data_IF_128509633794
#
_entry.id   IF_128509633794
#
_cell.length_a   1.000
_cell.length_b   1.000
_cell.length_c   1.000
_cell.angle_alpha   90.00
_cell.angle_beta   90.00
_cell.angle_gamma   90.00
#
_symmetry.space_group_name_H-M   'P 1'
#
loop_
_entity.id
_entity.type
_entity.pdbx_description
1 polymer ?
#
# COMPACT_ATOMS: atom_id res chain seq x y z
N UNK A 1 3.30 7.35 26.07
CA UNK A 1 3.82 6.00 25.40
C UNK A 1 2.21 5.17 25.18
N UNK A 2 1.58 5.16 23.94
CA UNK A 2 0.19 4.75 23.51
C UNK A 2 0.21 4.67 22.18
N UNK A 3 1.32 3.92 21.56
CA UNK A 3 1.28 3.28 19.62
C UNK A 3 1.70 1.94 19.89
N UNK A 4 1.15 0.83 20.44
CA UNK A 4 1.42 -0.64 20.94
C UNK A 4 0.11 -1.38 20.53
N UNK A 5 -1.11 -0.82 19.50
CA UNK A 5 -1.97 -2.25 19.31
C UNK A 5 -1.46 -2.17 18.11
N UNK A 6 -1.60 -3.99 17.65
CA UNK A 6 -1.36 -4.20 16.25
C UNK A 6 -2.57 -3.60 15.50
N UNK A 7 -2.32 -2.26 14.75
CA UNK A 7 -2.92 -2.41 13.91
C UNK A 7 -2.83 -2.63 12.37
N UNK A 8 -2.36 -3.71 12.46
CA UNK A 8 -2.21 -4.88 11.39
C UNK A 8 -3.34 -5.62 10.32
N UNK A 9 -4.11 -5.64 12.04
CA UNK A 9 -5.24 -6.91 12.17
C UNK A 9 -6.35 -6.58 10.69
N UNK A 10 -7.17 -5.13 10.45
CA UNK A 10 -7.87 -4.72 9.56
C UNK A 10 -6.77 -5.48 7.72
N UNK A 11 -6.23 -5.09 8.34
CA UNK A 11 -5.06 -5.39 6.30
C UNK A 11 -5.18 -6.46 6.11
N UNK A 12 -4.15 -7.37 7.26
CA UNK A 12 -4.41 -8.83 7.35
C UNK A 12 -5.51 -9.70 6.69
N UNK A 13 -6.87 -9.05 6.97
CA UNK A 13 -8.22 -9.70 7.28
C UNK A 13 -8.64 -9.55 5.74
N UNK A 14 -8.50 -7.59 5.03
CA UNK A 14 -8.23 -7.40 3.70
C UNK A 14 -7.45 -8.43 2.72
N UNK A 15 -6.12 -8.90 3.23
CA UNK A 15 -5.40 -9.26 2.35
C UNK A 15 -6.07 -11.15 2.41
N UNK A 16 -6.91 -11.75 3.15
CA UNK A 16 -6.91 -12.37 3.08
C UNK A 16 -8.50 -12.56 2.83
N UNK A 17 -9.77 -11.88 3.02
CA UNK A 17 -10.93 -11.50 2.13
C UNK A 17 -10.01 -11.26 0.42
N UNK A 18 -9.39 -10.70 -0.06
CA UNK A 18 -8.71 -10.91 -1.38
C UNK A 18 -8.39 -12.33 -2.00
N UNK A 19 -7.71 -13.21 -1.15
CA UNK A 19 -7.11 -14.31 -1.78
C UNK A 19 -8.41 -15.42 -1.35
N UNK A 20 -9.35 -15.41 -0.66
CA UNK A 20 -10.16 -16.39 -0.60
C UNK A 20 -11.80 -16.25 -1.47
N UNK A 21 -11.96 -17.13 -2.35
CA UNK A 21 -13.19 -17.54 -3.30
C UNK A 21 -12.96 -16.75 -4.37
N UNK A 22 -12.35 -17.00 -5.66
CA UNK A 22 -12.70 -16.61 -6.67
C UNK A 22 -12.49 -17.68 -7.89
N UNK A 23 -13.51 -18.48 -8.60
CA UNK A 23 -13.43 -19.52 -9.43
C UNK A 23 -13.11 -18.41 -10.74
N UNK A 24 -13.09 -17.28 -11.16
CA UNK A 24 -13.47 -16.44 -12.27
C UNK A 24 -12.85 -14.82 -11.99
N UNK A 25 -11.82 -15.07 -13.49
CA UNK A 25 -10.47 -13.74 -13.15
C UNK A 25 -11.03 -12.17 -12.92
N UNK A 26 -12.70 -12.21 -13.27
CA UNK A 26 -13.31 -10.86 -13.53
C UNK A 26 -13.90 -10.25 -11.97
N UNK A 27 -13.86 -11.42 -11.34
CA UNK A 27 -14.05 -11.03 -9.78
C UNK A 27 -12.67 -10.98 -8.90
N UNK A 28 -11.46 -11.47 -9.73
CA UNK A 28 -10.27 -11.75 -8.83
C UNK A 28 -9.67 -10.16 -8.21
N UNK A 29 -8.27 -10.60 -7.63
CA UNK A 29 -7.76 -9.35 -7.28
C UNK A 29 -6.67 -8.93 -8.37
N UNK A 30 -6.67 -10.22 -9.32
CA UNK A 30 -6.28 -9.88 -10.83
C UNK A 30 -6.59 -9.82 -12.19
N UNK A 31 -8.09 -9.55 -11.89
CA UNK A 31 -8.96 -8.11 -12.92
C UNK A 31 -8.16 -7.10 -13.41
N UNK A 32 -8.70 -6.54 -14.54
CA UNK A 32 -8.46 -5.01 -15.38
C UNK A 32 -8.90 -4.81 -14.40
N UNK A 33 -10.24 -4.27 -13.94
CA UNK A 33 -10.34 -3.14 -12.92
C UNK A 33 -10.38 -3.43 -11.52
N UNK A 34 -9.37 -4.38 -11.32
CA UNK A 34 -9.24 -4.28 -9.99
C UNK A 34 -7.80 -3.30 -10.12
N UNK A 35 -7.01 -4.07 -10.75
CA UNK A 35 -5.63 -3.37 -10.90
C UNK A 35 -5.82 -1.16 -11.25
N UNK A 36 -6.85 -1.38 -11.89
CA UNK A 36 -7.15 0.08 -12.05
C UNK A 36 -7.66 0.81 -11.21
N UNK A 37 -8.26 0.55 -10.33
CA UNK A 37 -8.78 0.76 -8.70
C UNK A 37 -7.42 0.89 -7.67
N UNK A 38 -6.76 0.41 -7.83
CA UNK A 38 -5.56 0.26 -7.23
C UNK A 38 -4.04 1.19 -7.77
N UNK A 39 -5.00 1.87 -8.76
CA UNK A 39 -3.75 2.52 -9.21
C UNK A 39 -4.07 3.83 -9.05
N UNK A 40 -5.24 4.28 -9.10
CA UNK A 40 -6.55 5.43 -8.35
C UNK A 40 -5.80 5.60 -7.46
N UNK A 41 -5.75 4.62 -6.57
CA UNK A 41 -5.94 4.52 -4.84
C UNK A 41 -4.17 5.01 -4.65
N UNK A 42 -3.36 4.40 -5.76
CA UNK A 42 -1.69 4.66 -5.25
C UNK A 42 -1.37 6.03 -6.28
N UNK A 43 -2.27 6.81 -6.73
CA UNK A 43 -2.08 7.62 -7.68
C UNK A 43 -2.42 8.95 -6.15
N UNK A 44 -3.25 8.73 -5.00
CA UNK A 44 -3.81 9.99 -4.08
C UNK A 44 -2.86 9.44 -3.19
N UNK A 45 -2.24 7.99 -2.79
CA UNK A 45 -1.31 8.29 -1.80
C UNK A 45 -0.11 8.69 -2.03
N UNK A 46 0.16 8.41 -2.99
CA UNK A 46 1.86 8.99 -3.73
C UNK A 46 1.67 10.55 -4.09
N UNK A 47 0.47 11.72 -4.23
CA UNK A 47 0.19 12.75 -4.33
C UNK A 47 0.68 13.29 -2.85
N UNK A 48 -0.33 12.06 -1.81
CA UNK A 48 -0.18 13.27 -0.18
C UNK A 48 1.25 12.60 0.21
N UNK A 49 2.02 11.04 0.16
CA UNK A 49 3.39 10.77 0.86
C UNK A 49 4.63 12.17 -0.21
N UNK A 50 4.21 12.43 -1.32
CA UNK A 50 4.92 13.34 -2.00
C UNK A 50 4.50 15.13 -0.91
N UNK A 51 3.53 15.52 -0.56
CA UNK A 51 3.06 16.32 -0.20
C UNK A 51 3.40 16.24 1.37
N UNK A 52 3.71 15.35 1.99
CA UNK A 52 3.37 15.50 3.41
C UNK A 52 5.00 15.10 3.56
N UNK A 53 6.19 14.75 2.68
CA UNK A 53 7.06 14.33 2.62
C UNK A 53 8.02 15.64 2.41
N UNK A 54 7.30 16.29 1.61
CA UNK A 54 7.84 17.96 1.25
C UNK A 54 7.59 18.68 2.74
N UNK A 55 6.76 18.54 3.61
CA UNK A 55 6.40 18.98 4.73
C UNK A 55 7.11 18.63 5.84
N UNK A 56 7.48 17.49 5.51
CA UNK A 56 8.32 16.83 6.55
C UNK A 56 10.00 17.72 6.42
N UNK A 57 10.51 17.31 5.05
CA UNK A 57 11.87 18.22 4.56
C UNK A 57 12.53 18.79 5.75
N UNK A 58 14.34 19.22 5.83
CA UNK A 58 14.32 20.10 6.42
C UNK A 58 14.53 21.48 5.56
N UNK A 59 14.67 21.56 4.49
CA UNK A 59 14.82 22.92 3.96
C UNK A 59 13.60 22.92 3.21
N UNK A 60 12.39 22.65 2.47
CA UNK A 60 11.31 22.51 2.15
C UNK A 60 10.10 22.55 3.54
N UNK A 61 10.14 22.48 4.42
CA UNK A 61 8.86 22.68 5.52
C UNK A 61 8.76 24.17 5.80
N UNK A 62 9.54 24.81 5.73
CA UNK A 62 9.11 26.61 6.37
C UNK A 62 8.53 27.08 4.65
N UNK A 63 8.71 26.93 3.62
CA UNK A 63 7.94 27.09 2.40
C UNK A 63 6.71 26.28 2.77
N UNK A 64 6.59 25.48 2.77
CA UNK A 64 5.27 24.40 2.72
C UNK A 64 4.61 24.91 4.14
N UNK A 65 4.91 25.44 5.12
CA UNK A 65 4.02 25.57 6.22
C UNK A 65 3.86 26.93 6.50
N UNK A 66 4.84 27.66 5.53
CA UNK A 66 3.93 29.02 4.60
C UNK A 66 2.76 29.03 3.63
N UNK A 67 2.92 28.46 2.88
CA UNK A 67 1.88 28.40 1.79
C UNK A 67 0.81 28.14 1.99
N UNK A 68 0.70 26.87 3.27
CA UNK A 68 -0.46 26.58 3.84
C UNK A 68 -1.06 27.30 5.10
N UNK A 69 -0.25 28.26 5.15
CA UNK A 69 -0.77 28.93 6.32
C UNK A 69 -0.81 28.63 7.77
N UNK A 70 0.35 28.02 8.10
CA UNK A 70 0.73 26.91 9.30
C UNK A 70 0.04 25.62 9.29
N UNK A 71 -1.03 25.07 8.66
CA UNK A 71 -1.42 24.23 8.52
C UNK A 71 -0.62 22.54 8.73
N UNK A 72 -0.05 22.78 7.90
CA UNK A 72 0.69 21.76 7.82
C UNK A 72 2.79 21.69 7.97
N UNK A 73 2.94 22.20 9.11
CA UNK A 73 3.89 22.23 9.73
C UNK A 73 5.21 20.88 9.72
N UNK A 74 6.14 21.31 9.80
CA UNK A 74 7.55 20.31 9.78
C UNK A 74 6.92 18.72 10.44
N UNK A 75 6.10 19.03 12.31
CA UNK A 75 5.78 17.89 12.72
C UNK A 75 5.01 17.41 12.31
N UNK A 76 3.42 17.99 11.94
CA UNK A 76 1.94 17.53 11.17
C UNK A 76 2.84 16.75 9.68
N UNK A 77 3.62 17.45 8.92
CA UNK A 77 4.01 16.59 8.26
C UNK A 77 4.82 15.37 8.03
N UNK A 78 5.61 15.57 9.14
CA UNK A 78 6.43 14.04 9.36
C UNK A 78 5.47 13.01 9.80
N UNK A 79 4.42 13.27 10.88
CA UNK A 79 3.55 12.13 11.00
C UNK A 79 2.72 12.05 10.33
N UNK A 80 1.97 12.85 9.06
CA UNK A 80 1.45 12.35 8.07
C UNK A 80 2.17 11.65 6.92
N UNK A 81 3.81 11.71 6.91
CA UNK A 81 4.24 11.11 6.46
C UNK A 81 4.41 9.68 6.43
N UNK A 82 4.89 9.51 8.04
CA UNK A 82 5.30 8.40 8.28
C UNK A 82 3.84 7.04 8.35
N UNK A 83 2.52 8.38 8.93
CA UNK A 83 1.38 7.31 8.49
C UNK A 83 0.86 6.79 7.25
N UNK A 84 1.25 7.21 6.35
CA UNK A 84 1.58 7.01 4.79
C UNK A 84 1.61 6.06 4.47
N UNK A 85 3.00 5.56 4.96
CA UNK A 85 4.12 4.57 4.55
C UNK A 85 3.03 2.80 4.31
N UNK A 86 2.52 3.04 5.77
CA UNK A 86 2.19 1.35 5.90
C UNK A 86 0.27 1.31 4.88
N UNK A 87 -0.42 1.84 4.52
CA UNK A 87 -1.50 2.48 3.06
C UNK A 87 -0.55 2.15 1.63
N UNK A 88 0.45 2.83 1.93
CA UNK A 88 1.35 2.67 0.52
C UNK A 88 1.64 1.30 -0.08
N UNK A 89 2.33 0.92 0.97
CA UNK A 89 2.86 -0.34 0.92
C UNK A 89 2.33 -1.52 0.82
N UNK A 90 0.90 -1.31 1.09
CA UNK A 90 -0.51 -2.17 1.33
C UNK A 90 -1.12 -2.15 -0.13
N UNK A 91 -1.38 -1.04 -0.80
CA UNK A 91 -1.69 -1.26 -1.67
C UNK A 91 -0.80 -1.08 -3.52
N UNK A 92 0.65 -0.74 -2.85
CA UNK A 92 1.16 -0.74 -3.51
C UNK A 92 2.11 -2.34 -4.07
N UNK A 93 2.14 -3.51 -3.03
CA UNK A 93 2.20 -4.62 -3.07
C UNK A 93 1.33 -5.39 -4.01
N UNK A 94 -0.42 -5.03 -3.23
CA UNK A 94 -1.84 -5.63 -4.25
C UNK A 94 -1.28 -5.01 -5.23
N UNK A 95 -1.05 -3.83 -5.97
CA UNK A 95 -1.31 -3.53 -7.20
C UNK A 95 -0.11 -4.42 -8.66
N UNK A 96 1.02 -4.47 -7.66
CA UNK A 96 2.08 -5.66 -8.48
C UNK A 96 1.26 -6.82 -8.14
N UNK A 97 0.92 -7.43 -7.37
CA UNK A 97 0.36 -8.59 -7.39
C UNK A 97 -0.80 -8.98 -8.29
N UNK A 98 -1.53 -8.29 -8.52
CA UNK A 98 -3.11 -7.77 -9.36
C UNK A 98 -2.33 -7.53 -10.92
N UNK A 99 -0.97 -6.64 -10.92
CA UNK A 99 -0.44 -6.87 -12.54
C UNK A 99 0.51 -8.50 -12.71
N UNK A 100 0.88 -8.87 -11.88
CA UNK A 100 1.80 -9.53 -12.12
C UNK A 100 0.75 -10.86 -12.53
N UNK A 101 -0.53 -11.16 -11.74
CA UNK A 101 -1.34 -12.39 -11.88
C UNK A 101 -2.09 -12.20 -13.36
N UNK A 102 -2.12 -10.65 -13.38
CA UNK A 102 -3.00 -10.28 -14.95
C UNK A 102 -1.90 -10.63 -16.13
N UNK A 103 -0.53 -10.64 -16.10
CA UNK A 103 -0.33 -11.35 -17.02
C UNK A 103 0.32 -12.53 -17.21
N UNK A 104 0.39 -13.13 -16.00
CA UNK A 104 0.34 -14.73 -16.14
C UNK A 104 -0.49 -14.93 -16.79
N UNK A 105 -2.06 -14.76 -16.39
CA UNK A 105 -3.30 -14.87 -17.10
C UNK A 105 -2.81 -15.04 -18.43
N UNK A 106 -2.72 -13.45 -19.12
CA UNK A 106 -2.42 -13.25 -20.35
C UNK A 106 -1.77 -14.15 -21.24
N UNK A 107 -0.69 -14.46 -20.53
CA UNK A 107 0.34 -15.64 -21.16
C UNK A 107 -0.12 -17.09 -20.82
N UNK A 108 -1.93 -17.27 -21.05
CA UNK A 108 -2.04 -18.62 -20.85
C UNK A 108 -1.56 -19.59 -19.63
N UNK A 109 -0.97 -19.44 -18.60
CA UNK A 109 -0.50 -20.31 -17.09
C UNK A 109 -1.70 -20.03 -16.71
N UNK A 110 -2.01 -21.84 -16.38
CA UNK A 110 -3.41 -22.05 -15.62
C UNK A 110 -3.16 -23.01 -14.59
N UNK A 111 -1.71 -22.58 -13.60
CA UNK A 111 -1.55 -23.34 -12.64
C UNK A 111 -2.11 -22.84 -11.37
N UNK A 112 -3.65 -23.35 -10.89
CA UNK A 112 -3.75 -22.61 -9.66
C UNK A 112 -2.90 -22.08 -8.99
N UNK A 113 -2.57 -22.91 -7.74
CA UNK A 113 -2.15 -22.66 -7.08
C UNK A 113 -1.19 -21.21 -6.67
N UNK A 114 -0.61 -20.81 -8.21
CA UNK A 114 0.41 -19.62 -8.67
C UNK A 114 -0.87 -18.03 -7.96
N UNK A 115 -2.20 -18.51 -8.14
CA UNK A 115 -2.97 -17.48 -8.00
C UNK A 115 -3.57 -17.22 -6.40
N UNK A 116 -3.42 -18.62 -6.00
CA UNK A 116 -4.13 -19.10 -4.46
C UNK A 116 -3.62 -19.09 -3.37
N UNK A 117 -1.78 -19.39 -3.58
CA UNK A 117 -1.12 -19.24 -2.33
C UNK A 117 0.22 -18.50 -3.19
N UNK A 118 0.87 -18.77 -4.10
CA UNK A 118 1.87 -18.00 -4.41
C UNK A 118 1.70 -16.38 -3.76
N UNK A 119 1.12 -16.04 -4.89
CA UNK A 119 0.87 -14.22 -5.15
C UNK A 119 0.25 -13.76 -3.57
N UNK A 120 -0.47 -14.92 -2.90
CA UNK A 120 -0.98 -14.52 -1.78
C UNK A 120 0.16 -14.33 -0.75
N UNK A 121 0.87 -15.33 -0.82
CA UNK A 121 2.32 -15.42 0.10
C UNK A 121 2.98 -14.27 0.30
N UNK A 122 3.34 -14.09 -1.09
CA UNK A 122 4.93 -13.33 -1.43
C UNK A 122 3.70 -11.95 -1.42
N UNK A 123 2.60 -11.31 -1.35
CA UNK A 123 2.32 -10.23 -0.98
C UNK A 123 2.12 -9.93 0.54
N UNK A 124 1.72 -11.48 1.56
CA UNK A 124 2.13 -11.19 2.54
C UNK A 124 3.47 -10.98 3.27
N UNK A 125 4.34 -11.70 3.14
CA UNK A 125 5.70 -11.59 3.14
C UNK A 125 6.37 -10.12 2.70
N UNK A 126 5.50 -9.48 1.64
CA UNK A 126 6.42 -8.17 0.59
C UNK A 126 5.64 -7.47 2.28
N UNK A 127 4.52 -7.39 2.55
CA UNK A 127 3.70 -6.07 2.99
C UNK A 127 4.43 -6.43 4.57
N UNK A 128 4.65 -7.53 5.10
CA UNK A 128 5.17 -8.06 6.57
C UNK A 128 6.51 -7.61 6.30
N UNK A 129 7.32 -7.42 5.60
CA UNK A 129 8.96 -6.79 5.60
C UNK A 129 8.76 -5.35 5.61
N UNK A 130 7.70 -4.65 4.74
CA UNK A 130 7.84 -3.37 4.72
C UNK A 130 7.07 -3.08 6.28
N UNK A 131 6.56 -3.49 6.39
CA UNK A 131 6.08 -2.94 8.46
C UNK A 131 6.81 -2.90 9.12
N UNK A 132 7.36 -4.49 9.13
CA UNK A 132 8.86 -4.38 9.95
C UNK A 132 9.87 -3.40 9.66
N UNK A 133 10.59 -3.23 8.41
CA UNK A 133 11.69 -2.50 8.17
C UNK A 133 10.84 -1.00 9.19
N UNK A 134 9.87 -0.58 8.54
CA UNK A 134 9.21 0.34 9.00
C UNK A 134 8.95 0.62 11.21
N UNK A 135 8.85 -0.26 11.83
CA UNK A 135 8.34 -0.28 12.83
C UNK A 135 10.21 -0.24 13.30
N UNK A 136 10.95 -0.15 12.79
CA UNK A 136 12.74 -0.33 13.02
C UNK A 136 13.39 1.15 13.11
N UNK A 137 12.31 2.17 12.49
CA UNK A 137 12.33 3.63 12.73
C UNK A 137 11.55 4.46 13.54
N UNK A 138 10.89 3.80 14.35
CA UNK A 138 9.94 4.06 15.44
C UNK A 138 10.48 3.42 17.04
#
# INVERSE_FOLDING_TARGET
>A
MLYLEPQAAPYILIVIAATVTIPSINKSIYSPSFQRQTAWVLLALSIMEALTGFAAGPVSSNIITMITGGLLTRGIGLELHLLLIDPLAFFFILHIASGIGLALIRRGIKWTPIYTVILPILLLLGFATVVYLDSLFF
#
